data_IF_792108022124
#
_entry.id   IF_792108022124
#
_cell.length_a   1.000
_cell.length_b   1.000
_cell.length_c   1.000
_cell.angle_alpha   90.00
_cell.angle_beta   90.00
_cell.angle_gamma   90.00
#
_symmetry.space_group_name_H-M   'P 1'
#
loop_
_entity.id
_entity.type
_entity.pdbx_description
1 polymer ?
#
# COMPACT_ATOMS: atom_id res chain seq x y z
N UNK A 1 -29.36 -3.28 13.35
CA UNK A 1 -30.44 -4.45 13.49
C UNK A 1 -30.93 -3.83 11.76
N UNK A 2 -30.23 -3.25 11.27
CA UNK A 2 -30.86 -3.15 9.81
C UNK A 2 -29.31 -3.12 9.05
N UNK A 3 -28.34 -3.08 9.55
CA UNK A 3 -26.88 -3.15 8.55
C UNK A 3 -26.26 -4.76 8.94
N UNK A 4 -26.42 -5.73 10.08
CA UNK A 4 -26.48 -7.14 10.19
C UNK A 4 -26.49 -7.66 9.26
N UNK A 5 -27.63 -7.45 8.46
CA UNK A 5 -28.31 -8.55 7.30
C UNK A 5 -27.35 -7.79 5.85
N UNK A 6 -26.45 -7.12 5.88
CA UNK A 6 -25.96 -6.36 4.87
C UNK A 6 -24.78 -7.69 4.29
N UNK A 7 -23.99 -7.57 5.46
CA UNK A 7 -23.20 -8.25 5.86
C UNK A 7 -23.19 -10.21 5.61
N UNK A 8 -24.66 -10.44 5.95
CA UNK A 8 -24.91 -11.69 6.23
C UNK A 8 -25.74 -12.01 4.53
N UNK A 9 -25.62 -11.80 3.46
CA UNK A 9 -26.20 -11.62 2.10
C UNK A 9 -24.98 -11.77 1.51
N UNK A 10 -23.60 -11.18 1.65
CA UNK A 10 -22.49 -11.94 0.77
C UNK A 10 -22.00 -12.71 1.16
N UNK A 11 -21.91 -13.12 2.57
CA UNK A 11 -21.30 -14.12 3.14
C UNK A 11 -22.33 -16.05 2.85
N UNK A 12 -23.10 -15.86 2.44
CA UNK A 12 -24.36 -16.59 1.80
C UNK A 12 -23.57 -17.38 0.32
N UNK A 13 -23.54 -16.07 -0.57
CA UNK A 13 -23.26 -16.08 -1.70
C UNK A 13 -21.73 -17.32 -2.10
N UNK A 14 -20.87 -16.64 -1.10
CA UNK A 14 -19.33 -17.56 -0.75
C UNK A 14 -19.24 -18.86 -0.32
N UNK A 15 -20.78 -19.64 0.47
CA UNK A 15 -20.77 -20.33 0.83
C UNK A 15 -20.99 -21.60 -0.20
N UNK A 16 -20.89 -21.64 -1.74
CA UNK A 16 -21.52 -22.84 -2.08
C UNK A 16 -20.23 -23.40 -2.97
N UNK A 17 -18.81 -23.19 -2.71
CA UNK A 17 -17.94 -23.71 -3.54
C UNK A 17 -17.34 -25.30 -3.13
N UNK A 18 -17.94 -25.77 -3.08
CA UNK A 18 -17.24 -27.06 -2.95
C UNK A 18 -15.79 -27.65 -2.88
N UNK A 19 -14.87 -27.87 -1.83
CA UNK A 19 -13.76 -28.17 -2.29
C UNK A 19 -13.42 -29.47 -3.01
N UNK A 20 -12.70 -29.94 -4.11
CA UNK A 20 -12.75 -30.74 -4.72
C UNK A 20 -11.05 -31.46 -3.85
N UNK A 21 -11.22 -32.54 -3.07
CA UNK A 21 -10.46 -33.24 -2.51
C UNK A 21 -9.38 -34.05 -3.57
N UNK A 22 -8.42 -33.49 -3.58
CA UNK A 22 -7.27 -34.13 -4.54
C UNK A 22 -6.73 -35.15 -3.37
N UNK A 23 -6.74 -36.57 -3.60
CA UNK A 23 -6.27 -37.97 -3.32
C UNK A 23 -4.51 -37.76 -3.25
N UNK A 24 -3.61 -37.59 -2.86
CA UNK A 24 -2.48 -37.56 -3.52
C UNK A 24 -1.94 -38.65 -2.90
N UNK A 25 -1.60 -40.03 -3.25
CA UNK A 25 -1.21 -41.66 -2.54
C UNK A 25 0.54 -41.68 -2.09
N UNK A 26 0.44 -41.57 -1.63
CA UNK A 26 1.54 -42.09 -1.32
C UNK A 26 2.57 -43.05 -1.78
N UNK A 27 3.76 -42.62 -2.43
CA UNK A 27 4.78 -43.79 -3.08
C UNK A 27 6.03 -44.16 -2.14
N UNK A 28 5.79 -45.19 -0.97
CA UNK A 28 7.41 -45.48 -0.65
C UNK A 28 8.53 -46.16 -1.33
N UNK A 29 9.52 -45.54 -2.03
CA UNK A 29 10.70 -45.74 -2.05
C UNK A 29 11.31 -46.74 -1.36
N UNK A 30 11.98 -48.08 -1.07
CA UNK A 30 13.04 -48.55 -0.44
C UNK A 30 14.43 -48.41 -0.87
N UNK A 31 15.42 -48.19 -0.11
CA UNK A 31 16.52 -48.41 0.20
C UNK A 31 17.05 -49.41 -0.24
N UNK A 32 18.19 -49.68 -1.16
CA UNK A 32 19.19 -50.86 -1.39
C UNK A 32 20.26 -50.25 -1.01
N UNK A 33 21.30 -50.30 -0.07
CA UNK A 33 22.72 -50.36 -0.13
C UNK A 33 23.12 -50.99 -0.44
N UNK A 34 24.80 -51.10 -1.72
CA UNK A 34 26.03 -51.90 -1.33
C UNK A 34 27.01 -51.29 -1.60
N UNK A 35 28.08 -51.60 -0.49
CA UNK A 35 28.86 -51.22 -0.78
C UNK A 35 29.77 -51.89 -1.40
N UNK A 36 30.99 -51.49 -2.32
CA UNK A 36 31.97 -51.79 -2.48
C UNK A 36 33.57 -50.84 -2.53
N UNK A 37 34.59 -51.66 -1.64
CA UNK A 37 36.03 -50.98 -1.80
C UNK A 37 36.60 -50.84 -2.46
N UNK A 38 37.43 -50.07 -3.25
CA UNK A 38 38.95 -50.59 -3.58
C UNK A 38 39.63 -49.07 -3.86
N UNK A 39 40.67 -49.12 -2.87
CA UNK A 39 42.04 -48.71 -2.84
C UNK A 39 42.98 -48.64 -3.95
N UNK A 40 43.48 -47.26 -4.31
CA UNK A 40 44.42 -46.84 -4.94
C UNK A 40 45.00 -45.77 -4.85
N UNK A 41 46.15 -45.78 -4.38
CA UNK A 41 46.87 -44.90 -3.90
C UNK A 41 47.90 -43.74 -4.91
N UNK A 42 48.18 -42.67 -4.87
CA UNK A 42 49.32 -41.70 -5.30
C UNK A 42 49.67 -41.43 -6.35
N UNK A 43 49.21 -39.78 -6.39
CA UNK A 43 50.18 -38.82 -6.98
C UNK A 43 50.08 -37.62 -6.21
N UNK A 44 50.87 -36.63 -5.76
CA UNK A 44 50.79 -35.33 -5.76
C UNK A 44 50.97 -34.73 -6.95
N UNK A 45 50.03 -33.81 -7.40
CA UNK A 45 50.77 -32.56 -7.69
C UNK A 45 50.23 -31.25 -7.27
N UNK A 46 50.98 -30.58 -6.37
CA UNK A 46 51.00 -29.23 -6.26
C UNK A 46 50.98 -28.20 -6.91
N UNK A 47 49.27 -28.14 -7.52
CA UNK A 47 48.96 -26.80 -8.29
C UNK A 47 47.95 -25.94 -7.31
N UNK A 48 48.57 -24.90 -6.61
CA UNK A 48 48.10 -24.17 -5.92
C UNK A 48 47.15 -23.15 -6.72
N UNK A 49 46.37 -23.94 -7.37
CA UNK A 49 45.11 -22.64 -7.66
C UNK A 49 44.50 -21.72 -6.50
N UNK A 50 45.14 -20.25 -6.30
CA UNK A 50 44.65 -19.33 -5.94
C UNK A 50 42.99 -19.37 -6.59
N UNK A 51 41.95 -20.14 -6.00
CA UNK A 51 40.78 -19.85 -6.47
C UNK A 51 40.34 -18.38 -5.91
N UNK A 52 40.25 -17.29 -6.31
CA UNK A 52 39.72 -15.98 -5.83
C UNK A 52 38.25 -16.72 -5.18
N UNK A 53 38.14 -16.29 -3.91
CA UNK A 53 36.66 -16.45 -3.40
C UNK A 53 35.54 -15.73 -4.05
N UNK A 54 34.88 -16.22 -4.54
CA UNK A 54 33.59 -16.00 -5.37
C UNK A 54 32.81 -14.96 -4.90
N UNK A 55 33.26 -13.53 -5.32
CA UNK A 55 32.65 -12.21 -5.31
C UNK A 55 31.62 -12.57 -4.76
N UNK A 56 30.77 -13.02 -3.49
CA UNK A 56 29.38 -13.01 -3.01
C UNK A 56 28.72 -11.80 -3.62
N UNK A 57 28.39 -11.76 -4.99
CA UNK A 57 27.64 -10.54 -5.08
C UNK A 57 26.28 -10.50 -4.13
N UNK A 58 26.74 -9.47 -3.32
CA UNK A 58 25.48 -8.78 -2.70
C UNK A 58 24.29 -8.85 -3.72
N UNK A 59 23.10 -9.31 -3.79
CA UNK A 59 22.25 -8.85 -4.54
C UNK A 59 22.02 -7.97 -3.87
N UNK A 60 22.69 -6.37 -4.14
CA UNK A 60 21.73 -5.21 -3.75
C UNK A 60 20.22 -5.57 -3.85
N UNK A 61 19.28 -6.03 -2.40
CA UNK A 61 18.18 -5.44 -2.71
C UNK A 61 17.80 -4.14 -3.27
N UNK A 62 17.41 -4.26 -4.21
CA UNK A 62 17.29 -2.84 -5.28
C UNK A 62 16.12 -2.31 -4.68
N UNK A 63 16.21 -1.45 -3.83
CA UNK A 63 15.24 -1.27 -3.67
C UNK A 63 14.15 -0.28 -4.56
N UNK A 64 12.66 -0.88 -4.65
CA UNK A 64 11.85 0.03 -5.43
C UNK A 64 11.68 1.42 -5.84
N UNK A 65 11.74 2.17 -6.62
CA UNK A 65 11.56 3.64 -7.45
C UNK A 65 10.23 3.86 -6.44
N UNK A 66 9.12 3.29 -6.39
CA UNK A 66 8.15 3.98 -5.83
C UNK A 66 7.29 2.21 -5.33
N UNK A 67 6.93 2.38 -3.64
CA UNK A 67 6.02 1.34 -2.74
C UNK A 67 4.59 1.56 -2.80
N UNK A 68 3.67 1.33 -3.17
CA UNK A 68 2.27 1.75 -2.58
C UNK A 68 2.27 0.69 -1.46
N UNK A 69 2.22 1.39 -0.25
CA UNK A 69 1.21 0.79 0.63
C UNK A 69 0.02 0.83 0.69
N UNK A 70 -0.82 -0.20 1.21
CA UNK A 70 -2.35 0.17 1.23
C UNK A 70 -3.29 -1.23 1.61
N UNK A 71 -4.13 -0.59 2.15
CA UNK A 71 -5.06 -0.92 3.18
C UNK A 71 -6.50 -1.02 2.13
N UNK A 72 -6.98 -2.50 2.68
CA UNK A 72 -8.50 -3.24 1.73
C UNK A 72 -9.03 -2.64 2.68
N UNK A 73 -10.61 -2.97 2.05
CA UNK A 73 -11.94 -2.18 2.89
C UNK A 73 -12.55 -3.64 3.36
N UNK A 74 -13.24 -3.96 4.53
CA UNK A 74 -13.98 -4.33 4.88
C UNK A 74 -14.08 -5.65 4.56
N UNK A 75 -14.22 -6.83 4.94
CA UNK A 75 -14.84 -8.01 4.34
C UNK A 75 -13.70 -8.39 2.74
N UNK A 76 -12.90 -7.39 2.45
CA UNK A 76 -11.82 -8.15 1.32
C UNK A 76 -11.03 -8.94 1.47
N UNK A 77 -11.11 -9.70 1.05
CA UNK A 77 -9.57 -11.09 0.65
C UNK A 77 -8.21 -10.18 1.24
N UNK A 78 -7.44 -11.40 1.67
CA UNK A 78 -6.01 -10.66 1.99
C UNK A 78 -4.99 -10.24 0.67
N UNK A 79 -4.56 -9.03 0.61
CA UNK A 79 -4.13 -8.51 -0.28
C UNK A 79 -4.94 -6.90 -0.32
N UNK A 80 -4.59 -6.55 -1.76
CA UNK A 80 -5.03 -5.00 -1.75
C UNK A 80 -6.02 -4.00 -1.91
N UNK A 81 -7.26 -5.70 -2.24
CA UNK A 81 -8.38 -5.75 -2.22
C UNK A 81 -8.70 -4.75 -4.06
N UNK A 82 -9.73 -5.01 -4.35
CA UNK A 82 -10.02 -4.64 -5.57
C UNK A 82 -10.48 -3.39 -6.24
N UNK A 83 -10.33 -2.43 -5.14
CA UNK A 83 -10.26 -0.88 -5.22
C UNK A 83 -8.87 -0.49 -5.28
N UNK A 84 -7.95 -1.35 -4.53
CA UNK A 84 -6.05 -0.81 -4.39
C UNK A 84 -5.68 -1.93 -5.51
N UNK A 85 -5.94 -2.90 -5.90
CA UNK A 85 -5.89 -3.55 -7.81
C UNK A 85 -5.81 -2.90 -8.76
N UNK A 86 -7.01 -1.88 -8.81
CA UNK A 86 -7.27 -0.70 -9.64
C UNK A 86 -6.46 0.21 -9.65
N UNK A 87 -6.24 0.80 -8.16
CA UNK A 87 -5.45 1.93 -8.32
C UNK A 87 -3.74 1.72 -8.99
N UNK A 88 -3.30 0.41 -8.27
CA UNK A 88 -1.81 -0.09 -8.35
C UNK A 88 -1.75 -0.18 -9.97
N UNK A 89 -2.91 -1.09 -10.95
CA UNK A 89 -2.78 -1.36 -12.27
C UNK A 89 -2.94 0.14 -12.65
N UNK A 90 -3.99 1.18 -12.60
CA UNK A 90 -3.81 2.39 -13.08
C UNK A 90 -2.25 3.53 -12.70
N UNK A 91 -1.86 3.15 -12.10
CA UNK A 91 -0.54 3.43 -11.02
C UNK A 91 0.94 3.11 -11.85
N UNK A 92 0.74 1.93 -12.05
CA UNK A 92 1.67 1.05 -13.17
C UNK A 92 1.73 1.56 -14.55
N UNK A 93 0.27 1.58 -14.99
CA UNK A 93 0.50 2.34 -16.60
C UNK A 93 0.96 3.77 -16.40
N UNK A 94 1.38 4.36 -15.23
CA UNK A 94 0.99 5.94 -15.22
C UNK A 94 3.18 5.65 -15.38
N UNK A 95 3.70 5.08 -14.59
CA UNK A 95 5.20 5.07 -14.14
C UNK A 95 6.04 4.27 -15.27
N UNK A 96 6.05 4.36 -16.74
CA UNK A 96 6.73 3.34 -17.84
C UNK A 96 8.40 3.21 -16.82
N UNK A 97 9.01 2.01 -16.81
CA UNK A 97 10.49 2.56 -16.65
C UNK A 97 10.80 2.45 -15.39
N UNK A 98 9.65 2.59 -14.04
CA UNK A 98 10.03 2.35 -12.70
C UNK A 98 9.49 1.34 -11.80
N UNK A 99 10.30 0.59 -11.27
CA UNK A 99 10.36 -0.43 -10.42
C UNK A 99 9.00 -0.06 -9.59
N UNK A 100 7.68 -0.36 -9.11
CA UNK A 100 6.65 -0.15 -8.06
C UNK A 100 5.98 -1.80 -7.10
N UNK A 101 6.72 -1.77 -6.25
CA UNK A 101 6.40 -2.40 -5.49
C UNK A 101 4.98 -2.26 -4.76
N UNK A 102 4.51 -3.14 -4.24
CA UNK A 102 3.12 -3.19 -4.00
C UNK A 102 3.21 -4.03 -2.23
N UNK A 103 2.74 -3.53 -1.11
CA UNK A 103 2.52 -3.75 0.16
C UNK A 103 1.40 -3.84 0.37
N UNK A 104 0.27 -5.06 0.75
CA UNK A 104 -0.73 -4.85 1.36
C UNK A 104 -0.60 -5.07 2.89
N UNK A 105 -1.47 -4.06 3.66
CA UNK A 105 -1.48 -3.91 4.68
C UNK A 105 -1.97 -4.80 5.39
N UNK A 106 -1.38 -5.88 6.37
CA UNK A 106 -1.89 -6.72 6.93
C UNK A 106 -2.78 -6.86 8.50
N UNK A 107 -4.11 -6.56 8.33
CA UNK A 107 -4.97 -6.43 9.57
C UNK A 107 -6.39 -7.47 8.50
N UNK A 108 -7.00 -7.70 10.06
CA UNK A 108 -8.38 -8.26 9.79
C UNK A 108 -9.16 -7.47 8.72
N UNK A 109 -9.28 -6.29 8.26
CA UNK A 109 -9.91 -6.15 7.68
C UNK A 109 -11.90 -6.59 7.77
N UNK A 110 -12.17 -6.73 9.10
CA UNK A 110 -13.37 -7.41 9.63
C UNK A 110 -14.56 -6.32 10.40
N UNK A 111 -15.67 -6.68 10.81
CA UNK A 111 -16.31 -5.92 11.22
C UNK A 111 -16.39 -5.64 12.76
N UNK A 112 -15.20 -6.18 13.20
CA UNK A 112 -14.55 -5.56 14.40
C UNK A 112 -14.01 -4.56 14.41
N UNK A 113 -14.25 -3.02 14.04
CA UNK A 113 -13.92 -1.91 13.05
C UNK A 113 -12.50 -1.59 14.40
N UNK A 114 -12.38 -2.08 15.74
CA UNK A 114 -11.70 -1.11 16.85
C UNK A 114 -10.31 -1.91 16.34
N UNK A 115 -10.38 -3.29 15.68
CA UNK A 115 -8.93 -4.04 14.84
C UNK A 115 -8.54 -3.57 13.73
N UNK A 116 -8.99 -2.06 13.56
CA UNK A 116 -8.52 -1.24 12.16
C UNK A 116 -6.74 -1.00 13.03
N UNK A 117 -7.50 -0.61 14.09
CA UNK A 117 -6.14 -0.17 14.79
C UNK A 117 -4.27 -1.34 14.44
N UNK A 118 -4.68 -2.34 13.83
CA UNK A 118 -4.05 -3.46 13.33
C UNK A 118 -3.22 -2.91 12.19
N UNK A 119 -3.76 -1.90 11.21
CA UNK A 119 -3.66 -1.87 10.43
C UNK A 119 -2.87 -0.60 10.64
N UNK A 120 -3.18 0.18 11.10
CA UNK A 120 -2.57 1.13 11.23
C UNK A 120 -1.44 1.18 12.24
N UNK A 121 -0.79 -0.13 13.19
CA UNK A 121 0.29 -0.24 13.65
C UNK A 121 1.65 -0.98 12.09
N UNK A 122 0.42 -1.80 11.17
CA UNK A 122 1.49 -3.07 10.52
C UNK A 122 1.98 -1.12 9.04
N UNK A 123 0.90 -0.55 8.35
CA UNK A 123 1.23 0.66 7.97
C UNK A 123 2.04 1.30 8.43
N UNK A 124 2.44 1.87 9.69
CA UNK A 124 3.20 2.70 10.00
C UNK A 124 4.76 2.20 9.81
N UNK A 125 4.46 0.74 10.72
CA UNK A 125 5.68 0.02 10.87
C UNK A 125 6.66 -0.15 9.38
N UNK A 126 5.95 -0.63 8.33
CA UNK A 126 6.08 -0.28 6.91
C UNK A 126 6.59 0.78 6.27
N UNK A 127 6.04 1.56 6.44
CA UNK A 127 6.71 2.91 6.09
C UNK A 127 7.65 3.29 6.92
N UNK A 128 8.09 3.04 7.95
CA UNK A 128 8.99 3.48 8.76
C UNK A 128 9.93 2.83 8.64
N UNK A 129 9.96 1.51 7.72
CA UNK A 129 10.96 0.32 7.69
C UNK A 129 11.87 0.70 6.17
N UNK A 130 10.59 1.48 5.22
CA UNK A 130 11.16 1.73 4.17
C UNK A 130 11.56 2.82 4.06
N UNK A 131 11.45 3.96 5.30
CA UNK A 131 12.20 4.87 5.21
C UNK A 131 13.25 4.79 5.70
N UNK A 132 13.79 3.91 5.92
CA UNK A 132 15.02 3.47 6.86
C UNK A 132 16.13 2.78 5.97
N UNK A 133 15.56 2.00 5.46
CA UNK A 133 16.31 0.49 4.71
C UNK A 133 16.75 0.78 2.90
N UNK A 134 15.38 1.35 3.20
CA UNK A 134 15.38 2.48 1.21
C UNK A 134 14.69 3.93 1.35
N UNK A 135 16.13 4.46 1.33
CA UNK A 135 15.61 5.92 1.66
C UNK A 135 15.37 6.84 0.33
N UNK A 136 15.34 6.64 -0.76
CA UNK A 136 15.40 6.68 -1.78
C UNK A 136 13.79 6.52 -2.59
N UNK A 137 13.65 5.20 -1.73
CA UNK A 137 12.17 4.84 -2.41
C UNK A 137 11.17 6.11 -2.20
N UNK A 138 10.03 6.28 -2.88
CA UNK A 138 9.12 7.10 -2.83
C UNK A 138 7.64 6.42 -2.16
N UNK A 139 6.86 6.72 -1.36
CA UNK A 139 6.13 5.88 -0.89
C UNK A 139 5.19 6.27 -1.10
N UNK A 140 3.81 5.70 -1.45
CA UNK A 140 2.53 6.03 -1.69
C UNK A 140 1.45 5.01 -1.17
N UNK A 141 1.26 6.02 -0.22
CA UNK A 141 -0.32 5.36 1.17
C UNK A 141 -1.76 5.67 0.51
N UNK A 142 -1.95 4.55 0.38
CA UNK A 142 -3.56 4.40 0.15
C UNK A 142 -4.64 3.18 1.11
N UNK A 143 -5.33 3.83 0.65
CA UNK A 143 -6.71 2.90 1.47
C UNK A 143 -7.79 2.95 1.12
N UNK A 144 -8.66 1.95 1.53
CA UNK A 144 -10.47 1.60 0.77
C UNK A 144 -11.63 1.87 2.03
N UNK A 145 -12.31 2.80 2.23
CA UNK A 145 -13.50 2.21 3.08
C UNK A 145 -12.81 2.29 4.56
N UNK A 146 -12.67 1.35 5.39
CA UNK A 146 -11.96 0.89 6.87
C UNK A 146 -10.54 1.16 6.45
N UNK A 147 -10.10 0.41 5.22
CA UNK A 147 -8.37 0.66 5.08
C UNK A 147 -8.15 1.99 4.70
N UNK A 148 -8.97 3.14 4.33
CA UNK A 148 -8.86 4.55 3.97
C UNK A 148 -9.22 5.26 5.30
N UNK A 149 -9.93 4.74 6.30
CA UNK A 149 -9.82 5.24 7.87
C UNK A 149 -8.15 4.79 8.22
N UNK A 150 -7.63 3.42 7.77
CA UNK A 150 -6.38 3.39 9.00
C UNK A 150 -5.43 3.89 7.75
N UNK A 151 -5.18 4.09 6.64
CA UNK A 151 -4.10 5.03 6.01
C UNK A 151 -4.86 6.93 6.92
N UNK A 152 -5.74 7.14 6.75
CA UNK A 152 -6.27 8.21 7.15
C UNK A 152 -5.67 8.21 8.71
N UNK A 153 -5.53 8.02 9.95
CA UNK A 153 -5.14 7.43 10.92
C UNK A 153 -3.53 7.16 10.58
N UNK A 154 -2.73 6.75 10.01
CA UNK A 154 -1.38 6.30 9.77
C UNK A 154 -0.79 7.92 9.52
N UNK A 155 -1.46 8.78 9.12
CA UNK A 155 -0.93 9.90 8.88
C UNK A 155 -1.16 11.25 9.70
N UNK A 156 -1.77 10.74 10.61
CA UNK A 156 -1.61 12.16 11.80
C UNK A 156 -1.03 12.37 12.27
N UNK A 157 -0.90 13.84 12.88
CA UNK A 157 -0.28 14.47 13.17
C UNK A 157 -0.17 14.72 15.19
N UNK A 158 -1.26 14.15 15.39
CA UNK A 158 -1.94 14.46 16.84
C UNK A 158 -2.65 13.37 17.12
N UNK A 159 -2.72 12.80 18.45
CA UNK A 159 -3.13 12.08 18.84
C UNK A 159 -4.30 12.33 19.67
N UNK A 160 -5.67 12.50 19.61
CA UNK A 160 -6.67 13.04 20.03
C UNK A 160 -6.48 13.24 21.77
N UNK A 161 -6.92 14.12 22.89
CA UNK A 161 -6.79 13.95 24.18
C UNK A 161 -8.19 12.82 24.81
N UNK A 162 -7.59 11.82 25.72
CA UNK A 162 -8.29 10.75 26.21
C UNK A 162 -8.19 9.34 25.46
N UNK A 163 -7.51 9.56 24.03
CA UNK A 163 -7.92 8.46 23.23
C UNK A 163 -6.52 7.70 23.41
N UNK A 164 -6.83 6.50 23.94
CA UNK A 164 -5.64 5.19 24.54
C UNK A 164 -5.06 4.32 22.76
N UNK A 165 -3.92 4.77 22.27
CA UNK A 165 -2.91 4.65 21.22
C UNK A 165 -2.99 3.29 21.67
N UNK A 166 -2.96 2.18 20.10
CA UNK A 166 -3.24 0.85 20.01
C UNK A 166 -1.56 0.35 20.38
N UNK A 167 -1.68 -1.04 21.09
CA UNK A 167 -0.35 -1.86 21.13
C UNK A 167 0.93 -1.56 20.17
N UNK A 168 1.93 -0.80 20.46
CA UNK A 168 2.83 -1.13 19.43
C UNK A 168 2.95 0.76 18.72
N UNK A 169 2.24 1.45 19.59
CA UNK A 169 1.79 2.93 18.53
C UNK A 169 2.29 3.42 19.94
N UNK A 170 3.57 4.49 19.61
CA UNK A 170 3.55 5.25 20.96
C UNK A 170 3.29 6.76 20.69
N UNK A 171 3.06 7.07 19.64
CA UNK A 171 2.53 8.19 18.90
C UNK A 171 2.60 8.48 17.49
N UNK A 172 2.29 9.38 16.67
CA UNK A 172 2.02 9.38 15.41
C UNK A 172 3.70 9.82 14.72
N UNK A 173 3.67 8.85 13.43
CA UNK A 173 4.81 8.51 13.30
C UNK A 173 5.87 9.90 13.02
N UNK A 174 7.23 9.63 13.15
CA UNK A 174 8.39 10.77 13.23
C UNK A 174 7.75 11.62 11.86
N UNK A 175 7.89 13.08 11.86
CA UNK A 175 8.06 13.99 10.82
C UNK A 175 9.54 13.53 9.27
N UNK A 176 10.22 13.24 10.74
CA UNK A 176 11.30 13.02 9.45
C UNK A 176 11.00 11.31 8.23
N UNK A 177 9.94 10.83 8.32
CA UNK A 177 8.97 9.91 7.68
C UNK A 177 8.45 10.90 6.62
N UNK A 178 7.54 11.91 6.28
CA UNK A 178 6.90 13.04 6.27
C UNK A 178 7.82 12.75 4.46
N UNK A 179 8.54 13.10 4.10
CA UNK A 179 9.50 13.49 2.97
C UNK A 179 9.59 12.27 1.82
N UNK A 180 8.97 11.07 2.48
CA UNK A 180 9.43 9.79 2.31
C UNK A 180 8.07 9.19 1.55
N UNK A 181 6.63 9.62 2.35
CA UNK A 181 5.56 9.97 1.47
C UNK A 181 5.08 10.55 0.16
N UNK A 182 5.10 10.03 -0.81
CA UNK A 182 5.08 11.25 -1.88
C UNK A 182 3.30 11.89 -2.12
N UNK A 183 2.44 10.67 -2.09
CA UNK A 183 1.17 10.81 -1.79
C UNK A 183 0.70 9.60 -1.32
N UNK A 184 -0.71 10.19 -0.66
CA UNK A 184 -1.83 9.75 0.08
C UNK A 184 -3.16 9.48 -0.57
N UNK A 185 -3.69 8.36 -1.13
CA UNK A 185 -5.15 8.36 -1.87
C UNK A 185 -6.27 7.60 -0.96
N UNK A 186 -7.50 8.33 -0.83
CA UNK A 186 -8.24 7.43 0.11
C UNK A 186 -9.37 7.17 -0.42
N UNK A 187 -9.73 6.44 -0.66
CA UNK A 187 -10.95 5.89 -1.39
C UNK A 187 -12.61 5.61 -0.42
N UNK A 188 -13.59 6.46 -0.56
CA UNK A 188 -14.95 6.39 0.27
C UNK A 188 -14.23 6.46 2.11
N UNK A 189 -13.81 7.20 2.11
CA UNK A 189 -12.78 7.53 3.47
C UNK A 189 -14.00 7.65 4.95
N UNK A 190 -14.29 7.26 6.04
CA UNK A 190 -15.52 7.07 6.49
C UNK A 190 -15.36 8.54 6.99
N UNK A 191 -16.77 9.73 7.06
CA UNK A 191 -17.57 10.40 7.23
C UNK A 191 -17.18 10.57 8.85
N UNK A 192 -17.47 11.66 9.89
CA UNK A 192 -17.87 11.35 11.29
C UNK A 192 -19.31 11.12 11.86
N UNK A 193 -20.52 11.15 10.92
CA UNK A 193 -21.62 10.31 10.85
C UNK A 193 -21.28 8.92 10.87
N UNK A 194 -20.12 8.16 9.67
CA UNK A 194 -20.52 6.47 9.51
C UNK A 194 -19.34 6.30 10.49
N UNK A 195 -18.48 6.75 11.32
CA UNK A 195 -17.36 6.57 12.23
C UNK A 195 -18.25 6.25 13.60
N UNK A 196 -19.28 7.36 13.87
CA UNK A 196 -20.18 7.06 15.37
C UNK A 196 -21.19 6.01 15.10
N UNK A 197 -21.65 5.63 13.56
CA UNK A 197 -22.73 4.41 13.53
C UNK A 197 -21.79 3.43 13.72
N UNK A 198 -20.63 3.17 13.57
CA UNK A 198 -19.76 1.75 13.62
C UNK A 198 -18.93 1.77 14.64
N UNK A 199 -18.69 2.80 15.08
CA UNK A 199 -17.37 2.60 16.26
C UNK A 199 -17.19 4.27 16.69
N UNK A 200 -18.07 4.42 17.30
CA UNK A 200 -18.74 5.77 18.33
C UNK A 200 -17.65 6.44 19.23
N UNK A 201 -16.47 5.19 19.40
CA UNK A 201 -15.32 5.82 20.15
C UNK A 201 -13.91 6.49 19.46
N UNK A 202 -14.30 5.42 18.18
CA UNK A 202 -13.38 6.02 16.75
C UNK A 202 -13.13 7.55 16.58
N UNK A 203 -12.13 8.41 16.87
CA UNK A 203 -12.05 9.80 16.63
C UNK A 203 -12.21 9.97 15.53
N UNK A 204 -12.30 11.44 14.49
CA UNK A 204 -12.36 11.70 13.65
C UNK A 204 -11.13 11.32 12.99
N UNK A 205 -11.21 11.17 11.44
CA UNK A 205 -10.02 11.00 11.02
C UNK A 205 -9.55 12.34 10.06
N UNK A 206 -8.10 12.95 10.62
CA UNK A 206 -7.49 14.07 10.41
C UNK A 206 -6.47 13.84 9.61
N UNK A 207 -5.97 14.44 9.00
CA UNK A 207 -4.60 14.07 7.90
C UNK A 207 -3.50 14.92 8.19
N UNK A 208 -2.50 14.95 8.69
CA UNK A 208 -1.75 15.46 9.43
C UNK A 208 -0.95 16.53 8.31
N UNK A 209 -0.62 17.71 8.84
CA UNK A 209 -0.07 19.01 8.41
C UNK A 209 0.96 18.63 7.37
N UNK A 210 2.13 17.90 7.66
CA UNK A 210 2.95 16.88 6.42
C UNK A 210 2.08 16.13 5.45
N UNK A 211 1.19 15.95 5.42
CA UNK A 211 0.64 15.13 4.44
C UNK A 211 -0.77 15.82 3.63
N UNK A 212 -0.90 16.85 4.14
CA UNK A 212 -2.50 17.42 3.73
C UNK A 212 -2.11 18.02 2.24
N UNK A 213 -1.14 18.40 1.70
CA UNK A 213 -1.40 18.85 0.63
C UNK A 213 -0.71 18.03 -0.56
N UNK A 214 -0.26 16.63 0.03
CA UNK A 214 -0.34 15.55 -0.75
C UNK A 214 -0.81 14.60 -0.94
N UNK A 215 -2.44 14.87 -0.31
CA UNK A 215 -3.59 13.64 -0.07
C UNK A 215 -4.37 13.83 -0.76
N UNK A 216 -5.02 12.69 -1.49
CA UNK A 216 -6.17 12.92 -2.43
C UNK A 216 -7.60 12.21 -1.57
N UNK A 217 -8.42 12.86 -1.23
CA UNK A 217 -9.24 12.09 -0.42
C UNK A 217 -10.74 11.91 -2.15
N UNK A 218 -10.94 10.50 -2.31
CA UNK A 218 -12.24 10.92 -3.12
C UNK A 218 -13.50 9.80 -2.75
N UNK A 219 -14.50 10.55 -2.66
CA UNK A 219 -15.78 9.98 -2.61
C UNK A 219 -16.99 9.60 -3.74
N UNK A 220 -17.38 8.62 -4.27
CA UNK A 220 -18.77 8.82 -5.01
C UNK A 220 -19.68 9.51 -4.38
N UNK A 221 -20.44 10.36 -5.41
CA UNK A 221 -21.77 10.81 -4.91
C UNK A 221 -22.63 9.47 -4.63
N UNK A 222 -23.57 9.70 -3.91
CA UNK A 222 -24.38 8.85 -2.80
C UNK A 222 -23.53 7.86 -2.10
N UNK A 223 -22.51 7.56 -1.84
CA UNK A 223 -21.87 6.46 -1.06
C UNK A 223 -22.16 6.75 0.60
N UNK A 224 -23.14 5.75 1.00
CA UNK A 224 -22.93 6.01 2.73
C UNK A 224 -22.63 6.49 3.16
N UNK A 225 -20.84 5.85 3.33
CA UNK A 225 -19.86 6.28 3.68
C UNK A 225 -19.07 6.92 4.23
N UNK A 226 -19.26 8.27 3.31
CA UNK A 226 -18.19 9.05 2.66
C UNK A 226 -19.24 10.43 2.54
N UNK A 227 -20.10 10.61 1.81
CA UNK A 227 -20.78 11.33 0.91
C UNK A 227 -22.34 11.64 2.21
N UNK A 228 -22.26 12.67 2.61
CA UNK A 228 -23.19 13.03 3.27
C UNK A 228 -24.75 13.10 2.96
N UNK A 229 -25.29 11.79 3.74
CA UNK A 229 -27.26 11.78 3.23
C UNK A 229 -27.08 10.78 2.33
N UNK A 230 -25.52 9.96 1.90
CA UNK A 230 -25.50 8.74 0.82
C UNK A 230 -26.21 7.64 1.06
N UNK A 231 -26.90 6.97 0.60
CA UNK A 231 -27.64 5.70 0.75
C UNK A 231 -27.42 4.96 -0.68
N UNK A 232 -26.89 4.75 -1.37
CA UNK A 232 -26.10 4.53 -2.44
C UNK A 232 -24.64 3.35 -2.18
N UNK A 233 -25.32 2.01 -2.04
CA UNK A 233 -23.96 0.90 -1.66
C UNK A 233 -23.55 0.82 -3.07
N UNK A 234 -23.80 0.68 -4.10
CA UNK A 234 -23.38 0.46 -4.95
C UNK A 234 -22.11 1.83 -5.74
N UNK A 235 -22.25 2.90 -4.96
CA UNK A 235 -21.43 4.07 -5.54
C UNK A 235 -20.31 3.68 -4.25
N UNK A 236 -20.68 2.82 -3.28
CA UNK A 236 -19.26 2.70 -1.96
C UNK A 236 -18.50 1.39 -2.65
N UNK A 237 -18.85 0.55 -3.53
CA UNK A 237 -18.11 -0.36 -4.40
C UNK A 237 -18.01 -0.33 -5.84
N UNK A 238 -17.87 1.17 -5.93
CA UNK A 238 -18.00 1.60 -7.48
C UNK A 238 -16.06 2.20 -7.73
N UNK A 239 -15.52 2.54 -6.95
CA UNK A 239 -14.05 2.88 -7.45
C UNK A 239 -13.67 2.22 -7.90
N UNK A 240 -13.27 1.10 -8.11
CA UNK A 240 -12.57 -0.17 -9.21
C UNK A 240 -13.10 0.28 -10.69
N UNK A 241 -14.10 0.99 -10.93
CA UNK A 241 -14.17 1.05 -12.20
C UNK A 241 -15.24 2.59 -12.44
N UNK A 242 -15.39 3.35 -11.91
CA UNK A 242 -15.83 4.24 -11.85
C UNK A 242 -15.29 5.82 -12.39
N UNK A 243 -14.10 5.69 -12.94
CA UNK A 243 -12.72 6.30 -12.78
C UNK A 243 -11.97 6.73 -11.60
N UNK A 244 -12.09 6.55 -10.34
CA UNK A 244 -11.73 7.45 -9.43
C UNK A 244 -10.40 6.71 -8.92
N UNK A 245 -10.36 5.65 -9.72
CA UNK A 245 -8.69 4.50 -9.39
C UNK A 245 -7.75 5.55 -10.35
N UNK A 246 -7.98 5.82 -11.56
CA UNK A 246 -7.50 6.57 -12.39
C UNK A 246 -7.34 7.64 -11.85
N UNK A 247 -8.28 8.52 -11.63
CA UNK A 247 -7.70 9.97 -11.01
C UNK A 247 -6.50 10.27 -9.61
N UNK A 248 -6.64 8.92 -8.95
CA UNK A 248 -5.85 8.78 -7.95
C UNK A 248 -4.42 8.22 -8.61
N UNK A 249 -4.61 7.78 -9.10
CA UNK A 249 -3.18 7.08 -9.66
C UNK A 249 -2.68 8.13 -10.47
N UNK A 250 -3.22 9.23 -11.55
CA UNK A 250 -2.72 10.51 -11.90
C UNK A 250 -2.39 11.56 -11.35
N UNK A 251 -2.88 11.69 -9.89
CA UNK A 251 -2.60 12.72 -8.54
C UNK A 251 -0.87 12.29 -8.08
N UNK A 252 -1.34 10.23 -7.95
CA UNK A 252 0.05 10.18 -7.26
C UNK A 252 1.33 10.27 -7.91
N UNK A 253 1.03 9.97 -9.46
CA UNK A 253 1.81 9.99 -10.45
C UNK A 253 2.50 11.30 -10.62
N UNK A 254 1.86 12.88 -10.66
CA UNK A 254 2.09 13.98 -10.00
C UNK A 254 3.02 14.19 -9.50
N UNK A 255 2.30 13.47 -8.14
CA UNK A 255 3.37 13.87 -6.66
C UNK A 255 4.93 13.22 -6.86
N UNK A 256 4.51 12.22 -7.27
CA UNK A 256 6.10 11.18 -7.55
C UNK A 256 7.27 11.98 -8.90
N UNK A 257 6.76 12.35 -9.44
CA UNK A 257 7.51 13.20 -10.66
C UNK A 257 7.81 14.84 -9.50
N UNK A 258 7.62 15.29 -8.42
CA UNK A 258 8.35 16.31 -8.35
C UNK A 258 7.33 17.53 -9.05
N UNK A 259 7.50 18.95 -8.45
CA UNK A 259 6.81 20.46 -9.62
C UNK A 259 7.52 20.12 -10.63
N UNK A 260 6.79 19.95 -12.04
CA UNK A 260 7.63 20.06 -12.56
C UNK A 260 8.46 20.94 -13.16
N UNK A 261 9.96 21.39 -13.12
CA UNK A 261 11.03 22.58 -13.79
C UNK A 261 9.89 23.27 -14.11
N UNK A 262 9.89 24.76 -14.06
CA UNK A 262 9.59 25.89 -14.07
C UNK A 262 10.19 25.98 -15.58
N UNK A 263 9.25 26.14 -16.45
CA UNK A 263 9.58 26.39 -17.64
C UNK A 263 10.13 27.58 -17.95
N UNK A 264 11.58 27.79 -18.39
CA UNK A 264 12.80 28.72 -18.49
C UNK A 264 11.84 29.45 -19.88
N UNK A 265 11.08 30.52 -19.26
CA UNK A 265 10.80 31.77 -20.36
C UNK A 265 11.44 32.13 -20.50
N UNK A 266 12.28 32.05 -21.67
CA UNK A 266 13.68 32.58 -22.39
C UNK A 266 12.56 33.47 -23.27
N UNK A 267 12.60 34.75 -21.82
CA UNK A 267 12.64 36.71 -23.18
C UNK A 267 14.00 36.74 -23.69
N UNK A 268 13.48 36.17 -24.69
CA UNK A 268 14.20 37.02 -26.03
C UNK A 268 13.84 37.94 -25.68
N UNK A 269 14.51 38.90 -25.15
CA UNK A 269 14.75 40.48 -25.43
C UNK A 269 14.91 40.97 -26.48
N UNK A 270 13.84 41.37 -27.41
CA UNK A 270 14.35 42.09 -28.37
C UNK A 270 14.90 43.49 -28.19
N UNK A 271 16.07 43.50 -28.84
CA UNK A 271 17.18 44.63 -28.84
C UNK A 271 16.51 45.73 -29.90
N UNK A 272 15.74 46.74 -29.40
CA UNK A 272 15.33 47.61 -30.34
C UNK A 272 16.24 48.54 -30.72
N UNK A 273 17.31 48.82 -32.00
CA UNK A 273 17.95 49.69 -32.45
C UNK A 273 16.78 51.09 -31.94
N UNK A 274 17.55 52.14 -31.57
CA UNK A 274 17.05 53.45 -32.11
C UNK A 274 17.90 53.89 -33.58
N UNK A 275 16.58 54.13 -34.60
CA UNK A 275 16.93 54.80 -35.56
C UNK A 275 16.44 56.03 -35.29
N UNK A 276 17.96 56.97 -35.33
CA UNK A 276 18.38 58.22 -35.25
C UNK A 276 17.62 58.54 -36.89
N UNK A 277 17.10 59.96 -36.62
CA UNK A 277 17.42 61.29 -37.44
C UNK A 277 16.60 62.27 -36.58
#
# INVERSE_FOLDING_TARGET
LKWDRYYEEEASIMSTVTPLVVRMGTLTVRAAATAIFAASALIAILASSFAAPPSASAAEDSCPAVEVVFARGTNEAPGVGATGQAFVDALNARLPGKTVDVYAVDYPASLDFGRATDGIVDASTKIASIATSCPTTKIVLGGYSQGAAVAGYTTTDAVPAGFALPAGITGPMSPAIAPHVAAVVLFGTPDSWFLNLVDHDAPPITIGQPYATKTLQLCAAGDPVCFPGGLDRGAHSSYKSNGMADQAADFAARQLSGPAPAATVNQMAGEATPSGN
#
